data_IF_154102824916
#
_entry.id   IF_154102824916
#
_cell.length_a   1.000
_cell.length_b   1.000
_cell.length_c   1.000
_cell.angle_alpha   90.00
_cell.angle_beta   90.00
_cell.angle_gamma   90.00
#
_symmetry.space_group_name_H-M   'P 1'
#
loop_
_entity.id
_entity.type
_entity.pdbx_description
1 polymer ?
#
# COMPACT_ATOMS: atom_id res chain seq x y z
N UNK A 1 2.00 9.93 -17.62
CA UNK A 1 1.21 9.12 -17.05
C UNK A 1 2.00 7.86 -16.21
N UNK A 2 1.94 8.13 -14.84
CA UNK A 2 2.86 7.33 -13.61
C UNK A 2 1.96 5.84 -13.77
N UNK A 3 3.10 5.00 -13.71
CA UNK A 3 3.08 3.88 -13.68
C UNK A 3 2.17 3.74 -11.99
N UNK A 4 1.17 2.24 -11.64
CA UNK A 4 0.90 2.15 -10.22
C UNK A 4 0.85 0.83 -10.19
N UNK A 5 1.12 0.77 -8.83
CA UNK A 5 1.42 -0.46 -8.09
C UNK A 5 0.34 -0.43 -7.04
N UNK A 6 -0.49 -1.99 -7.15
CA UNK A 6 -1.38 -2.24 -5.94
C UNK A 6 -1.38 -3.46 -5.81
N UNK A 7 -0.89 -2.94 -3.62
CA UNK A 7 -0.46 -3.55 -3.01
C UNK A 7 -1.73 -4.02 -2.19
N UNK A 8 -2.20 -5.72 -2.17
CA UNK A 8 -3.03 -5.56 -0.62
C UNK A 8 -2.50 -6.47 0.28
N UNK A 9 -2.48 -6.44 1.27
CA UNK A 9 -2.33 -6.72 2.48
C UNK A 9 -1.19 -6.00 3.06
N UNK A 10 -1.27 -5.14 4.09
CA UNK A 10 0.11 -4.03 4.45
C UNK A 10 0.36 -4.94 5.60
N UNK A 11 1.63 -5.51 5.16
CA UNK A 11 3.12 -6.32 6.08
C UNK A 11 4.22 -5.72 5.88
N UNK A 12 4.75 -6.59 6.24
CA UNK A 12 6.51 -6.52 6.20
C UNK A 12 6.91 -6.87 5.11
N UNK A 13 6.55 -7.86 4.28
CA UNK A 13 6.80 -8.64 3.30
C UNK A 13 6.47 -7.85 2.02
N UNK A 14 5.02 -7.67 2.00
CA UNK A 14 4.73 -6.85 0.70
C UNK A 14 4.96 -4.86 0.88
N UNK A 15 5.77 -4.66 2.31
CA UNK A 15 6.25 -3.59 2.05
C UNK A 15 7.74 -3.77 1.94
N UNK A 16 8.67 -4.77 1.62
CA UNK A 16 9.90 -5.41 1.15
C UNK A 16 9.62 -5.05 -0.28
N UNK A 17 8.56 -6.07 -0.70
CA UNK A 17 8.67 -6.04 -2.21
C UNK A 17 8.30 -4.44 -3.06
N UNK A 18 7.40 -4.43 -2.07
CA UNK A 18 6.80 -2.77 -2.64
C UNK A 18 7.63 -1.76 -2.78
N UNK A 19 8.71 -1.72 -1.70
CA UNK A 19 10.13 -1.00 -1.86
C UNK A 19 11.12 -1.21 -3.06
N UNK A 20 11.26 -2.73 -3.64
CA UNK A 20 11.93 -2.67 -4.15
C UNK A 20 10.96 -2.58 -5.92
N UNK A 21 10.16 -1.96 -6.18
CA UNK A 21 9.31 -2.58 -7.43
C UNK A 21 8.16 -1.04 -7.70
N UNK A 22 8.28 -0.16 -6.35
CA UNK A 22 7.53 0.69 -6.40
C UNK A 22 8.22 2.35 -6.77
N UNK A 23 9.72 2.64 -6.62
CA UNK A 23 10.45 3.23 -6.92
C UNK A 23 10.03 3.94 -8.00
N UNK A 24 9.63 5.19 -8.23
CA UNK A 24 9.15 6.03 -9.31
C UNK A 24 8.13 5.75 -9.55
N UNK A 25 7.02 5.20 -8.95
CA UNK A 25 5.99 4.45 -9.44
C UNK A 25 5.11 5.49 -8.09
N UNK A 26 3.59 5.06 -8.36
CA UNK A 26 2.26 5.76 -6.90
C UNK A 26 1.95 3.83 -6.52
N UNK A 27 1.99 4.17 -5.82
CA UNK A 27 1.32 2.88 -4.56
C UNK A 27 0.00 3.01 -4.20
N UNK A 28 -1.17 1.97 -4.47
CA UNK A 28 -1.55 1.90 -3.09
C UNK A 28 -2.30 0.93 -2.82
N UNK A 29 -1.92 1.08 -1.17
CA UNK A 29 -1.90 0.01 -0.47
C UNK A 29 -3.59 -0.20 0.28
N UNK A 30 -4.00 -1.20 0.44
CA UNK A 30 -5.15 -1.81 1.09
C UNK A 30 -4.85 -3.16 2.19
N UNK A 31 -5.48 -2.44 3.75
CA UNK A 31 -5.81 -3.17 4.38
C UNK A 31 -6.98 -3.62 5.08
N UNK A 32 -7.93 -4.42 5.59
CA UNK A 32 -8.71 -4.61 6.74
C UNK A 32 -8.78 -3.58 7.53
N UNK A 33 -7.33 -3.15 8.37
CA UNK A 33 -7.21 -2.53 9.02
C UNK A 33 -6.92 -1.10 8.50
N UNK A 34 -7.68 -0.06 8.68
CA UNK A 34 -7.44 1.29 8.33
C UNK A 34 -5.86 2.03 9.44
N UNK A 35 -6.11 1.76 10.40
CA UNK A 35 -4.70 2.03 11.33
C UNK A 35 -3.76 1.27 10.67
N UNK A 36 -3.40 0.01 10.46
CA UNK A 36 -2.40 -0.57 10.17
C UNK A 36 -1.90 -0.04 9.12
N UNK A 37 -2.90 -0.07 7.62
CA UNK A 37 -2.55 0.53 6.20
C UNK A 37 -1.66 1.90 6.43
N UNK A 38 -2.26 2.41 7.38
CA UNK A 38 -2.31 4.17 7.60
C UNK A 38 -0.58 4.25 8.26
N UNK A 39 -0.38 3.64 9.33
CA UNK A 39 0.92 3.25 9.86
C UNK A 39 2.23 2.85 8.54
N UNK A 40 1.55 1.78 7.75
CA UNK A 40 2.63 1.90 6.81
C UNK A 40 3.12 2.56 5.45
N UNK A 41 1.39 3.51 5.19
CA UNK A 41 2.10 4.32 4.39
C UNK A 41 2.80 5.46 4.67
N UNK A 42 2.61 5.85 5.79
CA UNK A 42 3.28 6.60 6.62
C UNK A 42 5.01 6.21 6.48
N UNK A 43 5.31 5.19 7.07
CA UNK A 43 6.82 4.89 6.82
C UNK A 43 6.87 5.00 5.50
N UNK A 44 6.16 4.35 4.54
CA UNK A 44 6.50 4.60 3.15
C UNK A 44 6.64 5.93 2.54
N UNK A 45 6.07 6.88 3.37
CA UNK A 45 5.77 8.01 2.71
C UNK A 45 7.20 8.84 2.95
N UNK A 46 7.79 8.56 4.25
CA UNK A 46 9.11 9.12 4.88
C UNK A 46 9.74 8.18 4.31
N UNK A 47 9.80 7.16 3.75
CA UNK A 47 11.22 6.58 3.02
C UNK A 47 11.08 7.43 1.47
N UNK A 48 10.09 8.27 1.25
CA UNK A 48 10.41 8.92 -0.45
C UNK A 48 8.92 8.18 -1.36
N UNK A 49 8.43 7.18 -0.96
CA UNK A 49 7.44 6.61 -1.79
C UNK A 49 6.11 7.84 -2.04
N UNK A 50 5.49 7.30 -3.13
CA UNK A 50 4.33 7.66 -3.30
C UNK A 50 3.20 7.04 -3.37
N UNK A 51 2.70 7.33 -2.43
CA UNK A 51 2.08 5.88 -2.03
C UNK A 51 0.29 6.48 -0.93
N UNK A 52 -0.81 5.62 -1.43
CA UNK A 52 -2.17 6.33 -0.73
C UNK A 52 -2.80 5.08 0.11
N UNK A 53 -3.01 5.09 1.57
CA UNK A 53 -3.91 3.62 2.24
C UNK A 53 -5.31 3.80 1.88
N UNK A 54 -5.47 2.55 1.62
CA UNK A 54 -7.23 2.26 2.16
C UNK A 54 -7.97 1.24 2.78
N UNK A 55 -9.06 1.73 2.98
CA UNK A 55 -9.74 0.05 3.64
C UNK A 55 -9.78 -0.79 2.52
N UNK A 56 -9.33 -2.22 2.85
CA UNK A 56 -9.84 -2.72 2.06
C UNK A 56 -9.91 -4.12 2.48
N UNK A 57 -11.02 -5.03 2.57
CA UNK A 57 -11.40 -6.34 3.16
C UNK A 57 -11.74 -7.12 1.88
N UNK A 58 -10.06 -8.27 2.10
CA UNK A 58 -10.35 -8.84 0.48
C UNK A 58 -11.00 -10.23 0.95
N UNK A 59 -11.81 -10.29 2.01
CA UNK A 59 -13.09 -11.02 1.82
C UNK A 59 -13.97 -11.21 1.64
N UNK A 60 -14.40 -9.78 1.74
CA UNK A 60 -15.71 -8.91 1.27
C UNK A 60 -15.62 -8.50 -0.16
N UNK A 61 -15.90 -8.98 -1.42
CA UNK A 61 -15.92 -8.34 -3.09
C UNK A 61 -16.40 -6.98 -2.91
N UNK A 62 -17.49 -6.36 -2.14
CA UNK A 62 -17.85 -5.46 -2.39
C UNK A 62 -16.58 -3.87 -1.93
N UNK A 63 -15.99 -4.93 -1.12
CA UNK A 63 -15.08 -4.15 -0.54
C UNK A 63 -13.29 -4.13 -1.32
N UNK A 64 -13.44 -4.68 -2.67
CA UNK A 64 -12.19 -4.56 -3.33
C UNK A 64 -12.74 -4.02 -4.96
#
# INVERSE_FOLDING_TARGET
MKDVVIWTGADQIGMAIARRIGYGKKIVVGDKNFKNVSAIAKIMTDAGFDIVPAEMDLGNRESI
#
